data_IF_939402811609
#
_entry.id   IF_939402811609
#
_cell.length_a   1.000
_cell.length_b   1.000
_cell.length_c   1.000
_cell.angle_alpha   90.00
_cell.angle_beta   90.00
_cell.angle_gamma   90.00
#
_symmetry.space_group_name_H-M   'P 1'
#
loop_
_entity.id
_entity.type
_entity.pdbx_description
1 polymer ?
#
# COMPACT_ATOMS: atom_id res chain seq x y z
N UNK A 1 -2.60 -16.91 0.69
CA UNK A 1 -1.96 -15.84 1.94
C UNK A 1 -1.98 -14.58 1.72
N UNK A 2 -2.81 -13.84 2.37
CA UNK A 2 -2.95 -12.32 2.02
C UNK A 2 -1.22 -11.45 2.31
N UNK A 3 -0.77 -11.34 2.06
CA UNK A 3 0.63 -10.39 2.59
C UNK A 3 -0.02 -8.86 2.80
N UNK A 4 -0.04 -8.83 3.69
CA UNK A 4 -0.24 -7.74 4.74
C UNK A 4 0.56 -6.51 4.48
N UNK A 5 2.03 -7.18 4.86
CA UNK A 5 3.54 -6.80 5.06
C UNK A 5 3.64 -6.00 3.73
N UNK A 6 3.61 -6.85 2.46
CA UNK A 6 4.45 -6.52 0.89
C UNK A 6 4.02 -5.66 0.56
N UNK A 7 4.38 -5.68 -0.74
CA UNK A 7 3.53 -5.33 -2.03
C UNK A 7 2.52 -6.23 -2.69
N UNK A 8 1.73 -6.34 -2.75
CA UNK A 8 1.37 -7.29 -3.74
C UNK A 8 1.29 -7.02 -5.11
N UNK A 9 1.61 -8.27 -5.72
CA UNK A 9 1.32 -8.75 -7.61
C UNK A 9 -0.10 -7.44 -7.93
N UNK A 10 -1.51 -7.06 -6.83
CA UNK A 10 -2.31 -6.46 -7.58
C UNK A 10 -1.86 -5.05 -7.51
N UNK A 11 -1.04 -4.94 -6.49
CA UNK A 11 -0.71 -3.07 -6.22
C UNK A 11 0.21 -2.74 -7.63
N UNK A 12 0.70 -3.52 -8.06
CA UNK A 12 2.29 -3.42 -8.98
C UNK A 12 1.38 -2.46 -10.72
N UNK A 13 1.80 -2.18 -11.06
CA UNK A 13 1.51 -0.71 -12.23
C UNK A 13 1.99 -1.52 -13.21
N UNK A 14 3.75 -1.02 -13.11
CA UNK A 14 4.42 -1.35 -14.02
C UNK A 14 6.00 -1.36 -14.00
N UNK A 15 7.16 -1.88 -14.35
CA UNK A 15 7.97 -1.48 -14.38
C UNK A 15 8.72 -0.35 -14.42
N UNK A 16 9.62 0.31 -14.42
CA UNK A 16 10.32 1.20 -14.78
C UNK A 16 11.66 1.73 -14.55
N UNK A 17 12.56 2.24 -15.38
CA UNK A 17 14.15 2.51 -15.22
C UNK A 17 14.35 3.62 -14.74
N UNK A 18 15.19 3.75 -13.42
CA UNK A 18 15.50 5.23 -13.25
C UNK A 18 17.07 4.82 -12.51
N UNK A 19 17.77 5.91 -13.33
CA UNK A 19 19.13 6.03 -13.04
C UNK A 19 19.95 4.14 -13.24
N UNK A 20 19.37 3.62 -13.96
CA UNK A 20 20.05 2.46 -14.58
C UNK A 20 19.20 1.81 -13.46
N UNK A 21 18.71 1.44 -12.68
CA UNK A 21 17.95 0.39 -11.55
C UNK A 21 16.53 0.64 -12.49
N UNK A 22 16.30 -1.23 -11.95
CA UNK A 22 15.42 -1.21 -12.40
C UNK A 22 14.28 -0.90 -10.77
N UNK A 23 12.77 -0.27 -11.02
CA UNK A 23 11.95 -0.10 -10.28
C UNK A 23 10.92 -0.81 -10.61
N UNK A 24 10.16 -0.99 -9.70
CA UNK A 24 8.74 -1.12 -9.57
C UNK A 24 7.48 -0.45 -9.18
N UNK A 25 6.66 0.65 -10.12
CA UNK A 25 5.49 1.54 -10.18
C UNK A 25 4.28 0.54 -9.74
N UNK A 26 4.10 1.39 -8.35
CA UNK A 26 3.10 0.58 -7.17
C UNK A 26 2.58 1.94 -6.68
N UNK A 27 0.97 1.29 -6.13
CA UNK A 27 0.15 1.87 -5.81
C UNK A 27 -0.63 1.11 -4.02
N UNK A 28 -0.81 2.59 -3.49
CA UNK A 28 -2.08 1.84 -2.06
C UNK A 28 -2.51 3.07 -2.30
N UNK A 29 -2.97 3.06 -0.68
CA UNK A 29 -4.19 3.65 0.11
C UNK A 29 -3.13 5.35 0.46
N UNK A 30 -2.44 5.19 0.60
CA UNK A 30 -1.23 6.41 0.73
C UNK A 30 -0.96 7.08 -0.78
N UNK A 31 -1.23 6.49 -2.10
CA UNK A 31 -0.57 7.02 -3.26
C UNK A 31 0.43 6.20 -4.35
N UNK A 32 0.79 6.57 -4.92
CA UNK A 32 1.85 5.91 -5.65
C UNK A 32 3.73 5.99 -4.55
N UNK A 33 4.17 4.59 -5.32
CA UNK A 33 5.40 4.95 -4.87
C UNK A 33 6.40 3.74 -5.44
N UNK A 34 7.51 3.73 -5.37
CA UNK A 34 8.59 3.19 -5.93
C UNK A 34 9.22 2.25 -4.89
N UNK A 35 9.39 0.93 -5.60
CA UNK A 35 9.67 0.12 -4.95
C UNK A 35 10.60 -1.08 -5.69
N UNK A 36 11.15 -1.97 -5.47
CA UNK A 36 12.76 -3.11 -5.71
C UNK A 36 11.80 -3.98 -6.15
N UNK A 37 11.89 -5.08 -6.99
CA UNK A 37 11.11 -5.94 -7.52
C UNK A 37 10.90 -7.52 -6.55
N UNK A 38 12.33 -7.42 -5.47
CA UNK A 38 12.30 -8.34 -4.62
C UNK A 38 11.61 -8.31 -3.68
N UNK A 39 10.80 -7.08 -3.31
CA UNK A 39 9.81 -6.91 -2.39
C UNK A 39 7.70 -7.50 -3.08
N UNK A 40 8.01 -7.27 -4.41
CA UNK A 40 6.24 -7.67 -5.19
C UNK A 40 6.23 -9.48 -4.61
N UNK A 41 5.14 -9.84 -4.09
CA UNK A 41 4.66 -11.01 -3.56
C UNK A 41 5.11 -12.08 -2.60
N UNK A 42 6.21 -11.17 -2.23
CA UNK A 42 6.52 -11.48 -0.96
C UNK A 42 6.57 -11.38 0.97
N UNK A 43 6.60 -12.13 1.35
CA UNK A 43 6.02 -11.47 2.93
C UNK A 43 6.94 -10.70 3.70
N UNK A 44 7.68 -10.00 2.50
CA UNK A 44 8.77 -8.70 3.43
C UNK A 44 8.54 -7.64 3.42
N UNK A 45 8.43 -6.93 4.75
CA UNK A 45 7.67 -5.24 4.96
C UNK A 45 8.62 -4.74 3.39
N UNK A 46 8.01 -4.17 2.89
CA UNK A 46 7.95 -2.71 2.30
C UNK A 46 8.20 -1.73 2.35
N UNK A 47 9.76 -1.20 2.57
CA UNK A 47 10.45 -0.45 3.27
C UNK A 47 9.89 1.17 2.89
N UNK A 48 9.88 0.75 1.37
CA UNK A 48 9.24 2.45 0.20
C UNK A 48 7.52 2.48 0.43
N UNK A 49 6.59 1.46 0.92
CA UNK A 49 5.16 1.24 0.72
C UNK A 49 5.24 2.12 2.23
N UNK A 50 6.36 1.67 3.23
CA UNK A 50 5.59 2.08 4.87
C UNK A 50 6.04 3.57 5.17
N UNK A 51 7.67 4.03 4.57
CA UNK A 51 8.16 5.32 4.10
C UNK A 51 6.97 6.07 4.61
N UNK A 52 7.32 6.76 6.18
CA UNK A 52 6.72 7.89 6.68
C UNK A 52 6.61 9.21 5.43
N UNK A 53 7.75 9.27 4.80
CA UNK A 53 7.40 10.43 4.14
C UNK A 53 7.65 10.19 2.26
N UNK A 54 6.83 9.72 1.37
CA UNK A 54 7.22 8.87 0.28
C UNK A 54 7.65 10.93 -0.44
N UNK A 55 8.39 11.89 -0.04
CA UNK A 55 8.87 12.87 -0.73
C UNK A 55 9.53 12.49 -2.00
N UNK A 56 9.48 13.05 -3.04
CA UNK A 56 10.58 13.01 -3.92
C UNK A 56 9.33 12.07 -4.77
N UNK A 57 8.79 11.38 -4.89
CA UNK A 57 8.23 10.13 -5.69
C UNK A 57 7.21 10.63 -6.70
N UNK A 58 6.21 11.77 -6.48
CA UNK A 58 5.51 12.65 -7.97
C UNK A 58 6.54 13.02 -8.78
N UNK A 59 7.78 13.61 -8.06
CA UNK A 59 8.64 14.36 -8.81
C UNK A 59 9.50 13.31 -9.67
N UNK A 60 9.71 12.22 -8.81
CA UNK A 60 10.76 11.35 -9.31
C UNK A 60 9.63 10.46 -10.91
N UNK A 61 8.28 10.47 -10.97
CA UNK A 61 7.05 9.81 -11.39
C UNK A 61 7.35 10.79 -12.82
N UNK A 62 7.03 11.84 -12.72
CA UNK A 62 7.22 12.95 -13.23
C UNK A 62 8.19 12.74 -14.25
N UNK A 63 9.74 13.26 -13.52
CA UNK A 63 10.55 12.94 -14.77
C UNK A 63 10.92 11.57 -15.32
N UNK A 64 10.39 11.11 -15.21
CA UNK A 64 9.91 10.03 -16.33
C UNK A 64 9.19 9.93 -16.88
N UNK A 65 8.41 10.81 -17.20
CA UNK A 65 7.72 11.80 -18.32
C UNK A 65 6.59 11.22 -17.83
N UNK A 66 5.80 10.53 -16.60
CA UNK A 66 4.76 9.78 -16.60
C UNK A 66 3.59 10.91 -15.84
N UNK A 67 2.61 10.80 -16.01
CA UNK A 67 1.22 11.61 -15.88
C UNK A 67 0.89 10.55 -14.21
N UNK A 68 1.29 11.83 -13.38
CA UNK A 68 0.88 11.18 -11.64
C UNK A 68 -0.36 11.31 -11.62
N UNK A 69 -1.48 12.42 -11.82
CA UNK A 69 -2.59 12.51 -11.33
C UNK A 69 -3.18 11.22 -12.22
N UNK A 70 -3.06 11.03 -13.72
CA UNK A 70 -3.59 10.30 -14.39
C UNK A 70 -3.06 8.59 -14.15
N UNK A 71 -2.13 8.41 -13.80
CA UNK A 71 -1.59 6.77 -13.05
C UNK A 71 -2.50 6.78 -11.73
N UNK A 72 -2.61 8.01 -10.80
CA UNK A 72 -3.17 7.51 -10.06
C UNK A 72 -4.86 7.46 -10.56
N UNK A 73 -5.76 8.12 -11.28
CA UNK A 73 -6.93 7.90 -11.04
C UNK A 73 -7.42 6.13 -11.74
N UNK A 74 -6.39 6.39 -13.16
CA UNK A 74 -6.58 4.65 -13.43
C UNK A 74 -6.35 3.61 -12.77
N UNK A 75 -5.49 3.85 -11.90
CA UNK A 75 -5.02 2.26 -10.97
C UNK A 75 -5.78 2.34 -9.43
N UNK A 76 -6.90 2.96 -9.28
CA UNK A 76 -7.31 3.52 -7.66
C UNK A 76 -8.36 2.06 -8.04
N UNK A 77 -8.36 1.29 -8.88
CA UNK A 77 -8.97 -0.03 -8.49
C UNK A 77 -7.99 -1.34 -8.56
N UNK A 78 -6.43 -0.94 -7.86
CA UNK A 78 -5.94 -1.55 -7.63
C UNK A 78 -5.44 -1.79 -5.89
N UNK A 79 -5.93 -0.57 -5.49
CA UNK A 79 -5.72 -0.50 -3.75
C UNK A 79 -6.45 -1.13 -3.10
N UNK A 80 -6.24 -1.92 -2.13
CA UNK A 80 -6.59 -3.21 -1.65
C UNK A 80 -7.24 -2.13 -0.60
N UNK A 81 -8.65 -2.05 -0.40
CA UNK A 81 -9.15 -1.50 0.68
C UNK A 81 -8.97 -3.09 1.79
N UNK A 82 -8.62 -2.79 2.94
CA UNK A 82 -8.60 -3.31 4.09
C UNK A 82 -10.21 -2.53 4.74
N UNK A 83 -11.63 -3.58 3.92
CA UNK A 83 -12.33 -3.48 4.82
C UNK A 83 -12.26 -3.71 6.44
N UNK A 84 -11.71 -3.16 7.30
CA UNK A 84 -11.43 -3.49 8.57
C UNK A 84 -12.88 -3.97 9.15
N UNK A 85 -13.80 -5.09 8.97
CA UNK A 85 -14.59 -5.69 9.77
C UNK A 85 -14.53 -5.38 10.94
N UNK A 86 -14.62 -3.99 11.56
CA UNK A 86 -15.05 -3.82 12.79
C UNK A 86 -15.59 -5.06 13.64
N UNK A 87 -14.98 -5.94 14.24
CA UNK A 87 -15.87 -7.12 14.89
C UNK A 87 -16.51 -6.39 16.20
N UNK A 88 -17.74 -6.04 15.58
CA UNK A 88 -18.96 -5.47 16.54
C UNK A 88 -18.91 -6.27 18.34
N UNK A 89 -18.18 -5.99 18.84
CA UNK A 89 -18.30 -6.23 20.16
C UNK A 89 -19.42 -6.02 20.76
N UNK A 90 -20.33 -7.09 20.57
CA UNK A 90 -21.64 -7.01 21.27
C UNK A 90 -21.37 -5.92 22.75
N UNK A 91 -22.05 -4.98 22.81
CA UNK A 91 -21.80 -4.09 23.99
C UNK A 91 -22.91 -4.94 25.32
N UNK A 92 -23.78 -6.06 25.12
CA UNK A 92 -24.40 -7.08 25.88
C UNK A 92 -23.24 -7.85 27.15
N UNK A 93 -22.20 -8.68 26.53
CA UNK A 93 -20.87 -9.28 26.63
C UNK A 93 -20.05 -8.32 28.11
N UNK A 94 -20.05 -6.94 27.74
CA UNK A 94 -19.03 -6.15 28.47
C UNK A 94 -19.83 -6.11 30.08
N UNK A 95 -21.03 -5.72 30.28
CA UNK A 95 -22.25 -5.29 31.49
C UNK A 95 -22.27 -6.27 32.21
N UNK A 96 -21.46 -7.58 32.35
CA UNK A 96 -21.73 -8.71 33.59
C UNK A 96 -20.66 -8.84 34.47
N UNK A 97 -19.81 -8.05 34.40
CA UNK A 97 -18.21 -7.93 35.19
C UNK A 97 -18.49 -7.18 36.26
N UNK A 98 -19.46 -6.15 36.53
CA UNK A 98 -19.39 -5.08 37.31
C UNK A 98 -20.00 -5.83 38.72
N UNK A 99 -20.88 -6.49 38.92
CA UNK A 99 -21.91 -6.53 39.88
C UNK A 99 -20.99 -8.29 40.57
N UNK A 100 -20.02 -8.32 41.38
CA UNK A 100 -19.20 -9.04 42.82
C UNK A 100 -18.38 -8.19 43.12
N UNK A 101 -18.17 -8.03 44.28
CA UNK A 101 -17.30 -7.27 45.06
C UNK A 101 -17.67 -5.94 45.90
#
# INVERSE_FOLDING_TARGET
>A
MFNRFGTTQDMMIQTVQEDGEELVLAIDSRGLYLTSAQFVGRPIADRNRYSATRKGVEQRIAALGMDVPGLLAANQHRIQVETVSAKKVNPLKASKRGAKG
#
